data_IF_855865287320
#
_entry.id   IF_855865287320
#
_cell.length_a   1.000
_cell.length_b   1.000
_cell.length_c   1.000
_cell.angle_alpha   90.00
_cell.angle_beta   90.00
_cell.angle_gamma   90.00
#
_symmetry.space_group_name_H-M   'P 1'
#
loop_
_entity.id
_entity.type
_entity.pdbx_description
1 polymer ?
#
# COMPACT_ATOMS: atom_id res chain seq x y z
N UNK A 1 22.44 16.45 10.12
CA UNK A 1 22.41 15.41 8.89
C UNK A 1 21.07 14.44 9.64
N UNK A 2 20.34 14.83 8.73
CA UNK A 2 18.97 13.58 8.34
C UNK A 2 19.45 11.99 7.70
N UNK A 3 20.08 11.51 8.24
CA UNK A 3 20.37 10.04 7.66
C UNK A 3 18.95 9.23 7.48
N UNK A 4 18.92 9.17 6.22
CA UNK A 4 17.50 8.43 5.46
C UNK A 4 17.78 7.20 5.76
N UNK A 5 17.52 6.11 6.66
CA UNK A 5 17.39 5.01 7.00
C UNK A 5 16.19 4.28 5.86
N UNK A 6 16.74 3.69 4.85
CA UNK A 6 16.30 2.65 4.03
C UNK A 6 16.20 1.55 5.16
N UNK A 7 14.68 1.26 5.04
CA UNK A 7 14.32 -0.32 5.50
C UNK A 7 14.60 -1.26 4.82
N UNK A 8 14.61 -2.40 6.20
CA UNK A 8 15.27 -3.46 5.28
C UNK A 8 13.93 -4.12 4.49
N UNK A 9 14.44 -5.05 3.57
CA UNK A 9 13.01 -5.80 3.28
C UNK A 9 12.33 -6.58 4.11
N UNK A 10 11.20 -6.33 4.29
CA UNK A 10 10.77 -7.34 4.95
C UNK A 10 10.10 -6.25 6.24
N UNK A 11 11.05 -5.49 6.62
CA UNK A 11 10.32 -4.51 7.52
C UNK A 11 8.97 -3.79 7.97
N UNK A 12 8.74 -3.61 6.17
CA UNK A 12 7.93 -3.06 6.36
C UNK A 12 6.34 -3.88 4.95
N UNK A 13 5.04 -3.64 5.67
CA UNK A 13 4.37 -4.04 4.20
C UNK A 13 3.59 -3.20 3.92
N UNK A 14 3.71 -2.84 2.57
CA UNK A 14 2.92 -2.17 1.91
C UNK A 14 1.42 -2.66 1.24
N UNK A 15 0.70 -2.17 1.70
CA UNK A 15 -0.91 -2.43 1.75
C UNK A 15 -1.68 -1.66 0.68
N UNK A 16 -1.55 -1.75 -0.38
CA UNK A 16 -2.37 -1.39 -1.62
C UNK A 16 -4.04 -1.74 -1.23
N UNK A 17 -4.63 -0.40 -1.14
CA UNK A 17 -6.07 -0.74 -0.41
C UNK A 17 -7.54 0.10 -1.90
N UNK A 18 -8.31 -0.45 -2.04
CA UNK A 18 -9.44 0.06 -2.57
C UNK A 18 -10.85 -0.06 -2.18
N UNK A 19 -11.77 0.29 -3.06
CA UNK A 19 -12.98 0.19 -2.60
C UNK A 19 -13.89 -0.42 -3.31
N UNK A 20 -14.49 -1.46 -2.96
CA UNK A 20 -15.45 -2.30 -3.36
C UNK A 20 -16.46 -2.61 -2.89
N UNK A 21 -18.02 -1.84 -3.14
CA UNK A 21 -19.44 -2.31 -2.67
C UNK A 21 -19.82 -1.38 -1.41
N UNK A 22 -18.70 -0.54 -1.11
CA UNK A 22 -18.56 0.70 0.08
C UNK A 22 -18.17 0.21 0.84
N UNK A 23 -16.61 -0.65 0.67
CA UNK A 23 -16.18 -1.22 1.56
C UNK A 23 -14.76 -1.13 1.43
N UNK A 24 -13.80 -0.26 2.40
CA UNK A 24 -12.58 -0.55 2.15
C UNK A 24 -11.87 -2.20 2.22
N UNK A 25 -11.04 -2.55 1.07
CA UNK A 25 -10.52 -3.58 1.07
C UNK A 25 -8.94 -3.40 0.51
N UNK A 26 -8.30 -4.24 1.08
CA UNK A 26 -6.80 -5.06 0.59
C UNK A 26 -7.10 -5.49 -0.67
N UNK A 27 -6.13 -4.79 -1.71
CA UNK A 27 -5.91 -4.90 -3.71
C UNK A 27 -5.14 -6.24 -4.06
N UNK A 28 -3.98 -5.22 -3.08
CA UNK A 28 -2.18 -5.90 -2.97
C UNK A 28 -1.63 -5.54 -2.30
N UNK A 29 -0.49 -6.59 -1.58
CA UNK A 29 0.56 -6.70 -0.50
C UNK A 29 1.84 -6.73 -1.45
N UNK A 30 2.84 -5.95 -1.06
CA UNK A 30 4.06 -6.08 -1.43
C UNK A 30 5.13 -5.47 -0.22
N UNK A 31 6.33 -6.17 -0.15
CA UNK A 31 7.67 -5.03 0.66
C UNK A 31 8.26 -4.17 0.11
N UNK A 32 7.87 -4.27 -1.39
CA UNK A 32 8.13 -2.59 -1.65
C UNK A 32 6.82 -2.15 -2.20
N UNK A 33 6.86 -0.61 -2.42
CA UNK A 33 5.18 0.39 -2.67
C UNK A 33 5.45 -0.18 -3.90
N UNK A 34 6.48 0.08 -4.74
CA UNK A 34 5.89 -0.62 -6.46
C UNK A 34 5.77 -1.38 -6.65
N UNK A 35 5.85 -2.58 -5.88
CA UNK A 35 5.04 -3.56 -5.99
C UNK A 35 4.01 -4.11 -5.95
N UNK A 36 3.58 -3.59 -4.59
CA UNK A 36 2.06 -3.20 -4.25
C UNK A 36 0.82 -2.55 -5.20
N UNK A 37 1.51 -1.25 -5.74
CA UNK A 37 1.16 -0.09 -6.40
C UNK A 37 0.61 -0.67 -7.75
N UNK A 38 1.74 -1.38 -8.80
CA UNK A 38 1.87 -2.41 -9.34
C UNK A 38 0.52 -2.87 -9.53
N UNK A 39 0.42 -4.00 -8.84
CA UNK A 39 -0.13 -4.97 -8.71
C UNK A 39 -1.68 -4.20 -8.24
N UNK A 40 -2.31 -3.68 -7.57
CA UNK A 40 -2.91 -3.06 -7.11
C UNK A 40 -3.90 -2.66 -8.92
N UNK A 41 -2.86 -1.56 -9.52
CA UNK A 41 -3.66 -1.13 -10.68
C UNK A 41 -3.78 -2.31 -11.84
N UNK A 42 -3.23 -3.47 -11.93
CA UNK A 42 -3.14 -4.40 -12.65
C UNK A 42 -4.81 -5.18 -12.27
N UNK A 43 -4.76 -5.43 -10.66
CA UNK A 43 -6.04 -5.92 -10.03
C UNK A 43 -7.18 -5.08 -10.60
N UNK A 44 -7.42 -3.44 -10.17
CA UNK A 44 -8.00 -2.47 -10.31
C UNK A 44 -8.71 -2.79 -12.17
N UNK A 45 -7.98 -3.17 -13.19
CA UNK A 45 -8.39 -2.99 -14.43
C UNK A 45 -9.04 -4.09 -15.28
N UNK A 46 -8.59 -5.34 -14.21
CA UNK A 46 -8.92 -6.89 -14.17
C UNK A 46 -11.01 -6.23 -13.76
N UNK A 47 -10.48 -5.90 -13.05
CA UNK A 47 -11.81 -6.01 -11.85
C UNK A 47 -13.15 -5.45 -12.66
N UNK A 48 -12.88 -4.70 -13.81
CA UNK A 48 -13.92 -4.36 -14.75
C UNK A 48 -15.17 -2.72 -13.92
N UNK A 49 -14.00 -2.37 -13.29
CA UNK A 49 -14.54 -1.19 -12.29
C UNK A 49 -15.71 -1.47 -11.17
N UNK A 50 -15.60 -3.19 -11.02
CA UNK A 50 -16.08 -3.80 -9.33
C UNK A 50 -15.31 -3.03 -8.22
N UNK A 51 -13.94 -2.58 -8.32
CA UNK A 51 -13.17 -2.48 -7.41
C UNK A 51 -12.14 -0.91 -8.32
N UNK A 52 -12.15 -0.10 -7.20
CA UNK A 52 -11.14 0.96 -7.16
C UNK A 52 -10.36 1.64 -6.38
N UNK A 53 -8.81 1.68 -7.06
CA UNK A 53 -7.56 1.78 -6.37
C UNK A 53 -7.76 3.28 -5.61
N UNK A 54 -7.52 3.37 -4.41
CA UNK A 54 -7.44 4.77 -3.75
C UNK A 54 -6.00 5.14 -3.34
N UNK A 55 -5.38 4.20 -2.64
CA UNK A 55 -3.92 4.67 -1.51
C UNK A 55 -3.35 3.30 -1.30
N UNK A 56 -1.66 3.42 -0.92
CA UNK A 56 -0.98 2.20 -0.37
C UNK A 56 -1.08 2.66 1.21
N UNK A 57 -1.19 2.12 2.24
CA UNK A 57 -1.01 2.06 3.34
C UNK A 57 0.28 1.38 4.22
N UNK A 58 1.51 1.64 4.73
CA UNK A 58 1.95 0.81 4.96
C UNK A 58 1.96 0.45 6.42
N UNK A 59 2.15 -0.87 6.82
CA UNK A 59 2.51 -0.97 8.36
C UNK A 59 3.67 -1.98 8.84
N UNK A 60 4.32 -1.97 9.59
CA UNK A 60 5.39 -2.41 10.19
C UNK A 60 5.27 -3.96 10.51
N UNK A 61 5.52 -4.98 9.72
CA UNK A 61 5.79 -6.27 9.87
C UNK A 61 5.99 -7.07 11.27
N UNK A 62 4.68 -7.50 11.93
CA UNK A 62 4.63 -7.80 13.07
C UNK A 62 3.64 -7.41 14.01
N UNK A 63 3.45 -5.94 13.33
CA UNK A 63 2.52 -4.94 14.46
C UNK A 63 1.06 -5.67 13.72
N UNK A 64 0.13 -5.22 14.66
CA UNK A 64 -1.02 -5.93 14.37
C UNK A 64 -2.12 -4.05 14.67
N UNK A 65 -1.30 -3.19 14.63
CA UNK A 65 -1.54 -2.01 14.48
C UNK A 65 -1.22 -1.05 13.31
N UNK A 66 -2.26 -0.53 12.21
CA UNK A 66 -1.94 0.01 11.34
C UNK A 66 -1.06 1.42 11.13
N UNK A 67 0.16 1.23 10.73
CA UNK A 67 1.16 2.66 10.99
C UNK A 67 -0.06 3.64 10.25
N UNK A 68 -0.12 5.23 10.34
CA UNK A 68 -0.46 5.94 10.10
C UNK A 68 0.42 5.79 8.54
N UNK A 69 -0.62 6.64 7.51
CA UNK A 69 -0.38 6.64 6.60
C UNK A 69 0.78 7.66 6.25
N UNK A 70 1.83 7.58 5.60
CA UNK A 70 3.15 8.16 5.87
C UNK A 70 2.72 8.69 4.47
N UNK A 71 2.60 10.45 4.92
CA UNK A 71 2.21 11.58 3.90
C UNK A 71 4.06 11.58 3.24
N UNK A 72 3.23 11.51 1.98
CA UNK A 72 4.26 11.94 0.31
C UNK A 72 5.30 13.17 1.59
N UNK A 73 6.52 13.67 1.40
CA UNK A 73 7.51 14.89 1.44
C UNK A 73 7.03 14.68 -0.63
N UNK A 74 6.63 16.51 -0.45
CA UNK A 74 6.77 16.76 -1.97
C UNK A 74 8.16 17.14 -2.51
N UNK A 75 8.67 16.42 -2.76
CA UNK A 75 9.83 16.27 -4.50
C UNK A 75 10.23 18.18 -4.54
#
# INVERSE_FOLDING_TARGET
MNTIIKPELGEYLYLAMGQCNGHKVVMAIGYTYEYADKKAKQFEAASCGAVQYLDVSVVKTGDKMKCRTISKSPE
#
